data_IF_497837450340
#
_entry.id   IF_497837450340
#
_cell.length_a   1.000
_cell.length_b   1.000
_cell.length_c   1.000
_cell.angle_alpha   90.00
_cell.angle_beta   90.00
_cell.angle_gamma   90.00
#
_symmetry.space_group_name_H-M   'P 1'
#
loop_
_entity.id
_entity.type
_entity.pdbx_description
1 polymer ?
2 non-polymer ?
3 non-polymer ?
4 non-polymer ?
5 water ?
#
# COMPACT_ATOMS: atom_id res chain seq x y z
N UNK A 1 7.67 17.88 3.64
CA UNK A 1 6.78 16.75 3.38
C UNK A 1 6.12 16.84 2.02
N UNK A 2 5.68 15.70 1.49
CA UNK A 2 4.97 15.65 0.22
C UNK A 2 3.49 15.85 0.46
N UNK A 3 2.79 16.29 -0.60
CA UNK A 3 1.34 16.43 -0.51
C UNK A 3 0.70 15.05 -0.39
N UNK A 4 -0.35 14.97 0.42
CA UNK A 4 -1.16 13.76 0.54
C UNK A 4 -2.60 14.18 0.27
N UNK A 5 -3.36 13.46 -0.59
CA UNK A 5 -2.97 12.25 -1.33
C UNK A 5 -1.85 12.49 -2.34
N UNK A 6 -1.01 11.49 -2.53
CA UNK A 6 0.14 11.56 -3.43
C UNK A 6 -0.04 10.55 -4.55
N UNK A 7 0.27 10.97 -5.78
CA UNK A 7 0.16 10.16 -6.98
C UNK A 7 1.56 9.94 -7.52
N UNK A 8 2.09 8.72 -7.35
CA UNK A 8 3.41 8.35 -7.84
C UNK A 8 3.26 7.51 -9.10
N UNK A 9 3.65 8.01 -10.28
CA UNK A 9 3.63 7.17 -11.48
C UNK A 9 4.65 6.05 -11.38
N UNK A 10 4.28 4.88 -11.90
CA UNK A 10 5.15 3.71 -11.98
C UNK A 10 5.32 3.46 -13.47
N UNK A 11 6.34 4.02 -14.11
CA UNK A 11 6.41 3.98 -15.58
C UNK A 11 6.50 2.56 -16.12
N UNK A 12 5.60 2.24 -17.05
CA UNK A 12 5.55 0.91 -17.59
C UNK A 12 5.04 -0.12 -16.62
N UNK A 13 4.37 0.32 -15.55
CA UNK A 13 3.85 -0.60 -14.56
C UNK A 13 4.93 -1.21 -13.66
N UNK A 14 4.55 -2.30 -13.01
CA UNK A 14 5.44 -2.99 -12.09
C UNK A 14 5.96 -4.27 -12.74
N UNK A 15 6.98 -4.86 -12.13
CA UNK A 15 7.66 -6.03 -12.67
C UNK A 15 8.29 -6.73 -11.48
N UNK A 16 8.43 -8.05 -11.48
CA UNK A 16 9.13 -8.70 -10.37
C UNK A 16 10.53 -8.12 -10.19
N UNK A 17 10.95 -7.99 -8.94
CA UNK A 17 12.24 -7.44 -8.52
C UNK A 17 12.14 -5.92 -8.31
N UNK A 18 11.00 -5.31 -8.57
CA UNK A 18 10.81 -3.89 -8.34
C UNK A 18 10.39 -3.69 -6.88
N UNK A 19 11.07 -2.77 -6.21
CA UNK A 19 10.86 -2.49 -4.80
C UNK A 19 10.38 -1.06 -4.66
N UNK A 20 9.23 -0.87 -4.05
CA UNK A 20 8.64 0.44 -3.85
C UNK A 20 8.72 0.77 -2.37
N UNK A 21 9.28 1.93 -2.03
CA UNK A 21 9.50 2.31 -0.65
C UNK A 21 8.75 3.59 -0.34
N UNK A 22 7.98 3.54 0.75
CA UNK A 22 7.23 4.70 1.23
C UNK A 22 7.73 5.00 2.63
N UNK A 23 8.23 6.20 2.84
CA UNK A 23 8.66 6.66 4.15
C UNK A 23 7.73 7.77 4.61
N UNK A 24 7.31 7.70 5.87
CA UNK A 24 6.48 8.74 6.42
C UNK A 24 6.41 8.60 7.92
N UNK A 25 5.54 9.41 8.52
CA UNK A 25 5.28 9.34 9.95
C UNK A 25 3.77 9.33 10.13
N UNK A 26 3.26 8.42 10.96
CA UNK A 26 1.83 8.37 11.21
C UNK A 26 1.43 9.58 12.05
N UNK A 27 0.36 10.25 11.64
CA UNK A 27 -0.10 11.40 12.41
C UNK A 27 -0.56 10.93 13.78
N UNK A 28 -0.54 11.81 14.77
CA UNK A 28 -1.21 11.49 16.05
C UNK A 28 -2.69 11.28 15.80
N UNK A 29 -3.28 10.34 16.53
CA UNK A 29 -4.71 10.06 16.40
C UNK A 29 -5.09 9.66 14.98
N UNK A 30 -4.17 9.04 14.25
CA UNK A 30 -4.48 8.58 12.91
C UNK A 30 -5.63 7.59 12.93
N UNK A 31 -6.42 7.61 11.86
CA UNK A 31 -7.51 6.66 11.68
C UNK A 31 -7.25 5.67 10.57
N UNK A 32 -6.62 6.08 9.48
CA UNK A 32 -6.50 5.21 8.32
C UNK A 32 -5.35 5.67 7.43
N UNK A 33 -4.79 4.70 6.71
CA UNK A 33 -3.78 4.93 5.68
C UNK A 33 -4.16 4.04 4.50
N UNK A 34 -3.84 4.48 3.28
CA UNK A 34 -4.07 3.62 2.14
C UNK A 34 -3.00 3.77 1.06
N UNK A 35 -2.52 2.63 0.58
CA UNK A 35 -1.73 2.54 -0.64
C UNK A 35 -2.61 1.90 -1.70
N UNK A 36 -2.65 2.49 -2.89
CA UNK A 36 -3.46 1.97 -3.98
C UNK A 36 -2.57 1.82 -5.22
N UNK A 37 -2.18 0.58 -5.52
CA UNK A 37 -1.50 0.28 -6.77
C UNK A 37 -2.58 0.12 -7.84
N UNK A 38 -2.60 1.03 -8.81
CA UNK A 38 -3.74 1.12 -9.72
C UNK A 38 -3.37 0.79 -11.16
N UNK A 39 -4.29 0.10 -11.83
CA UNK A 39 -4.28 -0.15 -13.27
C UNK A 39 -5.44 0.67 -13.83
N UNK A 40 -5.13 1.86 -14.34
CA UNK A 40 -6.21 2.77 -14.70
C UNK A 40 -7.08 3.03 -13.49
N UNK A 41 -8.38 2.89 -13.66
CA UNK A 41 -9.29 3.07 -12.54
C UNK A 41 -9.36 1.88 -11.60
N UNK A 42 -8.85 0.73 -12.01
CA UNK A 42 -8.89 -0.43 -11.15
C UNK A 42 -7.78 -0.31 -10.11
N UNK A 43 -8.02 -0.90 -8.95
CA UNK A 43 -7.03 -0.95 -7.88
C UNK A 43 -6.55 -2.40 -7.81
N UNK A 44 -5.35 -2.64 -8.32
CA UNK A 44 -4.77 -3.98 -8.28
C UNK A 44 -4.50 -4.41 -6.85
N UNK A 45 -4.01 -3.50 -6.01
CA UNK A 45 -3.62 -3.84 -4.64
C UNK A 45 -3.86 -2.60 -3.78
N UNK A 46 -4.88 -2.70 -2.93
CA UNK A 46 -5.23 -1.71 -1.93
C UNK A 46 -4.71 -2.27 -0.61
N UNK A 47 -3.87 -1.51 0.07
CA UNK A 47 -3.26 -1.85 1.35
C UNK A 47 -3.70 -0.78 2.34
N UNK A 48 -4.55 -1.15 3.31
CA UNK A 48 -5.36 -0.19 4.08
C UNK A 48 -5.27 -0.47 5.58
N UNK A 49 -4.23 0.04 6.23
CA UNK A 49 -4.20 0.01 7.70
C UNK A 49 -5.34 0.84 8.27
N UNK A 50 -6.13 0.22 9.15
CA UNK A 50 -7.22 0.85 9.86
C UNK A 50 -6.88 0.83 11.34
N UNK A 51 -6.83 2.01 11.96
CA UNK A 51 -6.41 2.15 13.35
C UNK A 51 -7.56 1.97 14.34
N UNK A 52 -8.80 2.03 13.88
CA UNK A 52 -9.96 1.86 14.74
C UNK A 52 -11.14 1.32 13.96
N UNK A 53 -11.14 0.02 13.70
CA UNK A 53 -12.31 -0.66 13.17
C UNK A 53 -12.86 -1.46 14.35
N UNK A 54 -13.98 -1.00 14.89
CA UNK A 54 -14.56 -1.61 16.09
C UNK A 54 -13.53 -1.73 17.20
N UNK A 55 -12.73 -0.67 17.37
CA UNK A 55 -11.74 -0.58 18.44
C UNK A 55 -10.63 -1.62 18.31
N UNK A 56 -10.41 -2.10 17.09
CA UNK A 56 -9.29 -2.96 16.76
C UNK A 56 -8.50 -2.34 15.62
N UNK A 57 -7.22 -2.69 15.54
CA UNK A 57 -6.34 -2.26 14.47
C UNK A 57 -6.16 -3.44 13.52
N UNK A 58 -6.36 -3.19 12.22
CA UNK A 58 -6.29 -4.26 11.24
C UNK A 58 -5.79 -3.67 9.93
N UNK A 59 -5.11 -4.49 9.14
CA UNK A 59 -4.75 -4.12 7.78
C UNK A 59 -5.68 -4.86 6.83
N UNK A 60 -6.41 -4.10 6.02
CA UNK A 60 -7.31 -4.66 5.02
C UNK A 60 -6.68 -4.49 3.65
N UNK A 61 -6.62 -5.59 2.89
CA UNK A 61 -6.13 -5.57 1.52
C UNK A 61 -7.22 -6.09 0.59
N UNK A 62 -7.28 -5.52 -0.61
CA UNK A 62 -8.34 -5.88 -1.56
C UNK A 62 -7.96 -5.37 -2.94
N UNK A 63 -8.82 -5.67 -3.91
CA UNK A 63 -8.68 -5.30 -5.30
C UNK A 63 -10.02 -4.72 -5.70
N UNK A 64 -10.00 -3.64 -6.49
CA UNK A 64 -11.22 -3.03 -7.02
C UNK A 64 -11.20 -3.15 -8.54
N UNK A 65 -12.24 -3.79 -9.08
CA UNK A 65 -12.37 -4.02 -10.51
C UNK A 65 -13.71 -3.45 -10.96
N UNK A 66 -13.68 -2.58 -11.97
CA UNK A 66 -14.90 -1.98 -12.50
C UNK A 66 -15.72 -1.34 -11.38
N UNK A 67 -15.00 -0.73 -10.44
CA UNK A 67 -15.55 0.02 -9.32
C UNK A 67 -16.14 -0.86 -8.24
N UNK A 68 -15.88 -2.17 -8.27
CA UNK A 68 -16.39 -3.09 -7.27
C UNK A 68 -15.24 -3.70 -6.47
N UNK A 69 -15.34 -3.63 -5.15
CA UNK A 69 -14.36 -4.29 -4.31
C UNK A 69 -14.60 -5.80 -4.31
N UNK A 70 -13.53 -6.55 -4.15
CA UNK A 70 -13.57 -8.00 -4.10
C UNK A 70 -13.52 -8.54 -2.68
N UNK A 71 -12.98 -9.75 -2.53
CA UNK A 71 -12.85 -10.37 -1.22
C UNK A 71 -11.66 -9.77 -0.47
N UNK A 72 -11.91 -9.36 0.77
CA UNK A 72 -10.87 -8.79 1.60
C UNK A 72 -9.92 -9.86 2.09
N UNK A 73 -8.65 -9.47 2.24
CA UNK A 73 -7.64 -10.24 2.95
C UNK A 73 -7.19 -9.40 4.13
N UNK A 74 -7.34 -9.93 5.34
CA UNK A 74 -7.10 -9.17 6.56
C UNK A 74 -5.91 -9.72 7.33
N UNK A 75 -5.13 -8.78 7.87
CA UNK A 75 -3.94 -9.08 8.67
C UNK A 75 -4.06 -8.31 9.97
N UNK A 76 -4.12 -9.02 11.09
CA UNK A 76 -4.22 -8.40 12.41
C UNK A 76 -2.86 -8.02 12.99
N UNK A 77 -1.76 -8.57 12.47
CA UNK A 77 -0.45 -8.05 12.83
C UNK A 77 -0.40 -6.61 12.35
N UNK A 78 -0.17 -5.67 13.27
CA UNK A 78 -0.35 -4.26 12.97
C UNK A 78 0.89 -3.48 13.41
N UNK A 79 1.83 -3.22 12.50
CA UNK A 79 3.12 -2.65 12.92
C UNK A 79 3.16 -1.13 13.03
N UNK A 80 2.08 -0.44 12.68
CA UNK A 80 2.08 1.02 12.69
C UNK A 80 1.70 1.52 14.07
N UNK A 81 2.21 2.69 14.41
CA UNK A 81 1.89 3.31 15.68
C UNK A 81 1.71 4.79 15.44
N UNK A 82 0.62 5.35 15.97
CA UNK A 82 0.38 6.77 15.81
C UNK A 82 1.59 7.56 16.31
N UNK A 83 1.95 8.59 15.54
CA UNK A 83 3.05 9.47 15.88
C UNK A 83 4.42 8.97 15.49
N UNK A 84 4.53 7.79 14.89
CA UNK A 84 5.85 7.20 14.71
C UNK A 84 6.23 7.10 13.24
N UNK A 85 7.52 7.28 12.94
CA UNK A 85 8.01 7.09 11.58
C UNK A 85 7.94 5.63 11.16
N UNK A 86 7.63 5.42 9.88
CA UNK A 86 7.52 4.08 9.33
C UNK A 86 8.18 4.03 7.97
N UNK A 87 8.46 2.79 7.55
CA UNK A 87 8.90 2.47 6.20
C UNK A 87 8.07 1.30 5.72
N UNK A 88 7.31 1.50 4.64
CA UNK A 88 6.63 0.42 3.95
C UNK A 88 7.43 0.10 2.71
N UNK A 89 7.82 -1.17 2.57
CA UNK A 89 8.48 -1.66 1.37
C UNK A 89 7.56 -2.68 0.72
N UNK A 90 7.23 -2.45 -0.55
CA UNK A 90 6.42 -3.36 -1.33
C UNK A 90 7.33 -3.92 -2.41
N UNK A 91 7.65 -5.20 -2.30
CA UNK A 91 8.47 -5.88 -3.29
C UNK A 91 7.55 -6.66 -4.21
N UNK A 92 7.63 -6.39 -5.50
CA UNK A 92 6.85 -7.13 -6.48
C UNK A 92 7.55 -8.45 -6.74
N UNK A 93 6.86 -9.54 -6.51
CA UNK A 93 7.36 -10.87 -6.81
C UNK A 93 6.49 -11.48 -7.89
N UNK A 94 6.90 -12.61 -8.47
CA UNK A 94 6.15 -13.13 -9.63
C UNK A 94 4.69 -13.41 -9.34
N UNK A 95 4.33 -13.84 -8.14
CA UNK A 95 2.96 -14.23 -7.88
C UNK A 95 2.30 -13.41 -6.77
N UNK A 96 3.00 -12.45 -6.20
CA UNK A 96 2.37 -11.59 -5.20
C UNK A 96 3.17 -10.33 -4.98
N UNK A 97 2.50 -9.37 -4.34
CA UNK A 97 3.18 -8.26 -3.68
C UNK A 97 3.60 -8.74 -2.29
N UNK A 98 4.85 -8.47 -1.92
CA UNK A 98 5.38 -8.82 -0.61
C UNK A 98 5.62 -7.52 0.15
N UNK A 99 4.99 -7.37 1.31
CA UNK A 99 5.06 -6.14 2.08
C UNK A 99 5.84 -6.38 3.37
N UNK A 100 6.84 -5.52 3.61
CA UNK A 100 7.55 -5.47 4.89
C UNK A 100 7.40 -4.05 5.43
N UNK A 101 7.21 -3.95 6.74
CA UNK A 101 7.14 -2.64 7.40
C UNK A 101 8.26 -2.60 8.43
N UNK A 102 9.06 -1.54 8.39
CA UNK A 102 10.17 -1.36 9.32
C UNK A 102 11.08 -2.59 9.31
N UNK A 103 11.32 -3.11 8.11
CA UNK A 103 12.24 -4.21 7.84
C UNK A 103 11.74 -5.54 8.38
N UNK A 104 10.45 -5.65 8.73
CA UNK A 104 9.88 -6.91 9.17
C UNK A 104 8.78 -7.31 8.21
N UNK A 105 8.85 -8.55 7.71
CA UNK A 105 7.84 -9.04 6.81
C UNK A 105 6.46 -8.93 7.45
N UNK A 106 5.49 -8.47 6.67
CA UNK A 106 4.12 -8.30 7.18
C UNK A 106 3.11 -9.18 6.47
N UNK A 107 3.06 -9.16 5.14
CA UNK A 107 2.07 -9.95 4.44
C UNK A 107 2.46 -10.08 2.97
N UNK A 108 1.78 -11.00 2.29
CA UNK A 108 1.85 -11.14 0.86
C UNK A 108 0.44 -11.07 0.30
N UNK A 109 0.31 -10.55 -0.91
CA UNK A 109 -0.98 -10.42 -1.59
C UNK A 109 -0.84 -10.97 -3.00
N UNK A 110 -1.52 -12.08 -3.28
CA UNK A 110 -1.46 -12.73 -4.60
C UNK A 110 -1.98 -11.78 -5.67
N UNK A 111 -1.35 -11.80 -6.83
CA UNK A 111 -1.77 -10.94 -7.93
C UNK A 111 -3.12 -11.41 -8.46
N UNK A 112 -4.13 -10.55 -8.33
CA UNK A 112 -5.42 -10.74 -8.97
C UNK A 112 -5.49 -10.03 -10.32
N UNK A 113 -4.93 -8.83 -10.37
CA UNK A 113 -4.66 -8.15 -11.64
C UNK A 113 -3.35 -8.67 -12.18
N UNK A 114 -3.37 -9.20 -13.40
CA UNK A 114 -2.24 -9.97 -13.92
C UNK A 114 -1.42 -9.21 -14.94
N UNK A 115 -1.93 -8.10 -15.46
CA UNK A 115 -1.18 -7.24 -16.38
C UNK A 115 -0.34 -6.29 -15.54
N UNK A 116 0.74 -6.84 -14.99
CA UNK A 116 1.57 -6.07 -14.07
C UNK A 116 2.10 -4.81 -14.74
N UNK A 117 2.44 -4.90 -16.02
CA UNK A 117 3.00 -3.72 -16.69
C UNK A 117 1.94 -2.68 -16.99
N UNK A 118 0.70 -2.87 -16.55
CA UNK A 118 -0.31 -1.84 -16.64
C UNK A 118 -0.66 -1.23 -15.29
N UNK A 119 -0.04 -1.70 -14.21
CA UNK A 119 -0.27 -1.17 -12.86
C UNK A 119 0.72 -0.01 -12.72
N UNK A 120 0.30 1.17 -13.20
CA UNK A 120 1.27 2.23 -13.45
C UNK A 120 1.09 3.44 -12.55
N UNK A 121 0.36 3.30 -11.46
CA UNK A 121 0.23 4.37 -10.48
C UNK A 121 0.23 3.76 -9.08
N UNK A 122 0.88 4.46 -8.16
CA UNK A 122 0.71 4.20 -6.73
C UNK A 122 0.14 5.47 -6.10
N UNK A 123 -1.05 5.35 -5.52
CA UNK A 123 -1.64 6.42 -4.74
C UNK A 123 -1.36 6.18 -3.27
N UNK A 124 -1.06 7.26 -2.56
CA UNK A 124 -0.80 7.22 -1.13
C UNK A 124 -1.73 8.22 -0.47
N UNK A 125 -2.55 7.74 0.46
CA UNK A 125 -3.53 8.60 1.10
C UNK A 125 -3.63 8.27 2.58
N UNK A 126 -4.24 9.19 3.31
CA UNK A 126 -4.57 8.97 4.69
C UNK A 126 -3.76 9.80 5.66
N UNK A 127 -3.70 9.30 6.90
CA UNK A 127 -3.34 10.10 8.05
C UNK A 127 -1.85 9.97 8.34
N UNK A 128 -1.06 10.46 7.38
CA UNK A 128 0.39 10.43 7.50
C UNK A 128 0.98 11.77 7.07
N UNK A 129 2.17 12.02 7.58
CA UNK A 129 3.12 12.95 6.98
C UNK A 129 3.98 12.11 6.05
N UNK A 130 3.95 12.40 4.77
CA UNK A 130 4.65 11.61 3.77
C UNK A 130 5.99 12.25 3.49
N UNK A 131 7.07 11.49 3.74
CA UNK A 131 8.43 11.97 3.54
C UNK A 131 8.96 11.66 2.16
N UNK A 132 8.78 10.44 1.68
CA UNK A 132 9.23 10.12 0.34
C UNK A 132 8.52 8.87 -0.16
N UNK A 133 8.45 8.78 -1.49
CA UNK A 133 7.87 7.62 -2.17
C UNK A 133 8.75 7.40 -3.39
N UNK A 134 9.31 6.20 -3.52
CA UNK A 134 10.25 5.97 -4.62
C UNK A 134 10.27 4.48 -4.95
N UNK A 135 11.00 4.14 -6.00
CA UNK A 135 11.13 2.76 -6.43
C UNK A 135 12.54 2.52 -6.94
N UNK A 136 12.93 1.24 -6.93
CA UNK A 136 14.23 0.81 -7.41
C UNK A 136 14.14 -0.68 -7.74
N UNK A 137 15.10 -1.16 -8.50
CA UNK A 137 15.17 -2.58 -8.86
C UNK A 137 16.22 -3.27 -8.01
N UNK A 138 15.86 -4.44 -7.48
CA UNK A 138 16.80 -5.21 -6.68
C UNK A 138 17.01 -6.55 -7.36
X LIG B 1 -11.91 2.30 1.03
X LIG B 1 -12.02 3.14 -0.02
X LIG B 1 -16.52 -4.33 1.14
X LIG B 1 -15.91 -3.12 0.89
X LIG B 1 -16.43 -1.94 1.41
X LIG B 1 -14.30 -0.41 2.35
X LIG B 1 -12.56 -1.44 1.03
X LIG B 1 -11.74 -0.17 1.03
X LIG B 1 -10.61 3.98 1.39
X LIG B 1 -9.58 6.23 1.36
X LIG B 1 -7.78 6.77 2.83
X LIG B 1 -13.58 0.94 2.32
X LIG B 1 -17.67 -4.38 1.91
X LIG B 1 -12.68 1.04 1.09
X LIG B 1 -11.05 2.79 1.90
X LIG B 1 -9.64 4.95 1.90
X LIG B 1 -8.65 7.12 1.83
X LIG B 1 -7.84 5.51 3.37
X LIG B 1 -8.75 4.59 2.91
X LIG B 1 -18.19 -3.21 2.43
X LIG B 1 -17.58 -1.99 2.18
X LIG B 1 -11.70 -2.69 1.02
X LIG B 1 -8.60 8.36 1.31
X LIG B 1 -6.98 5.17 4.34
X LIG B 1 -6.88 7.66 3.28
X LIG B 1 -15.69 -6.07 0.34
X LIG B 1 -11.22 4.16 0.19
X LIG B 1 -13.37 -1.49 2.22
X LIG B 1 -12.48 -3.87 0.90
X LIG B 1 -10.84 -0.16 2.13
X LIG B 1 -14.49 2.02 2.38
X LIG B 1 -15.60 -0.41 1.07
X LIG C 1 -7.26 7.25 -5.84
X LIG C 1 -8.33 6.27 -5.91
X LIG C 1 -6.26 6.85 -4.64
X LIG C 1 -5.36 7.97 -4.39
X LIG C 1 -4.49 8.27 -5.49
X LIG C 1 -3.84 9.65 -5.24
X LIG C 1 -4.18 10.47 -6.41
X LIG C 1 -6.83 7.25 -6.72
X LIG C 1 -7.68 8.12 -5.74
X LIG C 1 -8.81 6.52 -6.56
X LIG C 1 -6.76 6.67 -3.82
X LIG C 1 -5.73 6.07 -4.87
X LIG C 1 -5.02 8.29 -6.31
X LIG C 1 -3.82 7.58 -5.55
X LIG C 1 -4.17 10.09 -4.44
X LIG C 1 -2.87 9.60 -5.14
X LIG C 1 -3.90 11.26 -6.22
X LIG D 1 -10.58 2.83 5.77
#
# INVERSE_FOLDING_TARGET
PLIVPYNLPLPGGVVPRMLITILGTVKPNANRIALDFQRGNDVAFHFNPRFNENNRRVIVCNTKLDNNWGREERQSVFPFESGKPFKIQVLVEPDHFKVAVNDAHLLQYNHRVKKLNEISKLGISGDIDLTSASYTMI
KON N1 N3 C4 C5 C6 C7 C8 C10 C13 C15 C17 C20 C1 C11 C12 C14 C16 C18 C19 C2 C3 C9 F1 F2 F3 I1 N2 O1 O2 O3 O4 S1
PEG C1 O1 C2 O2 C3 C4 O4 H11 H12 HO1 H21 H22 H31 H32 H41 H42 HO4
CL CL
#
